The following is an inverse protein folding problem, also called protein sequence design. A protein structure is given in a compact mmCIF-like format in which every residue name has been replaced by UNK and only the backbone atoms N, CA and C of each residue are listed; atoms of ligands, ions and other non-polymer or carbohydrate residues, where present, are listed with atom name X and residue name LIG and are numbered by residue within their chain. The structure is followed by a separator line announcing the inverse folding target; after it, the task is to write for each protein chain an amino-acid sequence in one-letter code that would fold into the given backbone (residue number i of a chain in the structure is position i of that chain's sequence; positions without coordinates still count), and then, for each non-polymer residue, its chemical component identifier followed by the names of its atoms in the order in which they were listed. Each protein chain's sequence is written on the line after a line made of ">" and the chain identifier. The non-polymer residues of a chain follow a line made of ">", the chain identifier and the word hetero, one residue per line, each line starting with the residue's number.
data_IF_607530362069
#
_entry.id   IF_607530362069
#
_cell.length_a   1.000
_cell.length_b   1.000
_cell.length_c   1.000
_cell.angle_alpha   90.00
_cell.angle_beta   90.00
_cell.angle_gamma   90.00
#
_symmetry.space_group_name_H-M   'P 1'
#
loop_
_entity.id
_entity.type
_entity.pdbx_description
1 polymer ?
#
# COMPACT_ATOMS: atom_id res chain seq x y z
N UNK A 1 -8.39 -14.29 -13.62
CA UNK A 1 -8.12 -14.05 -12.28
C UNK A 1 -7.21 -12.96 -11.98
N UNK A 2 -7.84 -12.19 -11.12
CA UNK A 2 -6.99 -10.97 -10.55
C UNK A 2 -5.68 -11.45 -9.79
N UNK A 3 -5.31 -12.48 -9.32
CA UNK A 3 -3.83 -12.81 -8.92
C UNK A 3 -3.71 -14.00 -9.62
N UNK A 4 -2.17 -13.56 -10.39
CA UNK A 4 -1.70 -15.21 -10.96
C UNK A 4 -1.77 -16.16 -10.09
N UNK A 5 -2.53 -16.80 -9.65
CA UNK A 5 -2.53 -18.12 -9.05
C UNK A 5 -3.50 -19.15 -9.61
N UNK A 6 -2.29 -20.10 -9.91
CA UNK A 6 -2.98 -20.97 -11.30
C UNK A 6 -4.07 -22.10 -10.29
N UNK A 7 -3.95 -22.56 -9.31
CA UNK A 7 -4.25 -24.06 -8.36
C UNK A 7 -4.36 -23.41 -6.92
N UNK A 8 -5.43 -23.34 -6.14
CA UNK A 8 -5.78 -22.87 -4.60
C UNK A 8 -6.66 -23.69 -4.16
N UNK A 9 -6.59 -24.59 -3.08
CA UNK A 9 -7.73 -24.77 -2.59
C UNK A 9 -7.91 -23.40 -1.29
N UNK A 10 -9.44 -23.49 -1.37
CA UNK A 10 -10.16 -22.60 -0.54
C UNK A 10 -11.25 -22.61 0.86
N UNK A 11 -10.74 -22.33 1.17
CA UNK A 11 -11.84 -22.28 2.55
C UNK A 11 -12.31 -21.01 3.29
N UNK A 12 -13.82 -20.46 3.02
CA UNK A 12 -14.41 -19.67 3.57
C UNK A 12 -15.47 -19.89 4.74
N UNK A 13 -15.12 -19.02 6.01
CA UNK A 13 -16.04 -19.18 7.63
C UNK A 13 -16.77 -18.13 7.46
N UNK A 14 -17.87 -17.77 8.21
CA UNK A 14 -18.95 -16.22 8.40
C UNK A 14 -19.79 -16.69 7.30
N UNK A 15 -19.95 -15.21 7.47
CA UNK A 15 -20.96 -14.65 6.83
C UNK A 15 -20.84 -14.35 5.44
N UNK A 16 -20.41 -14.98 4.41
CA UNK A 16 -19.87 -15.35 3.22
C UNK A 16 -20.57 -14.77 2.61
N UNK A 17 -21.82 -14.73 2.46
CA UNK A 17 -22.92 -13.92 1.56
C UNK A 17 -22.65 -12.20 1.12
N UNK A 18 -22.50 -11.80 2.42
CA UNK A 18 -21.65 -9.81 2.06
C UNK A 18 -20.31 -10.06 1.27
N UNK A 19 -20.99 -9.56 0.17
CA UNK A 19 -19.70 -9.59 -1.11
C UNK A 19 -18.68 -8.96 -0.40
N UNK A 20 -18.30 -7.75 0.26
CA UNK A 20 -17.41 -6.77 0.54
C UNK A 20 -16.90 -7.50 1.53
N UNK A 21 -17.21 -8.20 2.55
CA UNK A 21 -16.56 -8.76 3.43
C UNK A 21 -15.87 -10.22 2.64
N UNK A 22 -16.61 -10.80 1.83
CA UNK A 22 -15.39 -11.82 1.06
C UNK A 22 -14.63 -11.81 -0.09
N UNK A 23 -14.66 -10.60 0.03
CA UNK A 23 -13.54 -10.01 -1.38
C UNK A 23 -12.41 -9.17 -0.64
N UNK A 24 -12.80 -8.46 0.65
CA UNK A 24 -12.02 -8.29 1.47
C UNK A 24 -10.97 -9.39 2.35
N UNK A 25 -11.22 -10.65 2.82
CA UNK A 25 -11.07 -11.37 3.20
C UNK A 25 -10.08 -12.21 2.06
N UNK A 26 -10.52 -12.38 1.38
CA UNK A 26 -9.67 -13.13 0.32
C UNK A 26 -8.53 -12.31 -0.19
N UNK A 27 -8.91 -10.74 -0.49
CA UNK A 27 -7.63 -9.67 -0.53
C UNK A 27 -6.23 -9.67 0.30
N UNK A 28 -6.82 -9.95 1.75
CA UNK A 28 -6.21 -9.54 3.26
C UNK A 28 -5.49 -11.32 3.29
N UNK A 29 -5.83 -12.36 2.76
CA UNK A 29 -5.52 -13.89 2.59
C UNK A 29 -4.12 -14.14 1.48
N UNK A 30 -4.46 -13.39 0.60
CA UNK A 30 -3.40 -13.17 -0.58
C UNK A 30 -2.31 -11.82 -0.37
N UNK A 31 -2.93 -11.11 0.66
CA UNK A 31 -1.69 -10.17 1.31
C UNK A 31 -0.63 -11.04 2.58
N UNK A 32 -1.18 -11.28 2.62
CA UNK A 32 -0.31 -12.48 3.90
C UNK A 32 0.72 -13.60 3.37
N UNK A 33 0.63 -13.80 2.15
CA UNK A 33 1.44 -14.50 1.09
C UNK A 33 3.00 -13.81 1.22
N UNK A 34 2.91 -12.66 1.06
CA UNK A 34 4.13 -11.70 1.05
C UNK A 34 4.53 -11.34 2.79
N UNK A 35 3.93 -11.35 3.65
CA UNK A 35 4.24 -11.79 5.14
C UNK A 35 4.61 -12.30 5.81
N UNK A 36 4.16 -13.86 5.09
CA UNK A 36 4.72 -15.40 5.29
C UNK A 36 6.50 -15.28 5.32
N UNK A 37 7.04 -15.35 6.22
CA UNK A 37 8.23 -15.74 5.97
C UNK A 37 9.08 -17.39 5.66
N UNK A 38 9.48 -17.58 4.69
CA UNK A 38 9.68 -18.72 4.28
C UNK A 38 11.20 -19.13 4.27
N UNK A 39 11.73 -20.02 4.35
CA UNK A 39 13.62 -20.30 4.86
C UNK A 39 14.10 -19.92 3.64
N UNK A 40 13.44 -19.86 2.32
CA UNK A 40 14.53 -18.94 1.27
C UNK A 40 14.21 -17.84 1.42
N UNK A 41 13.61 -17.03 1.86
CA UNK A 41 13.61 -15.56 2.46
C UNK A 41 14.32 -15.24 3.60
N UNK A 42 14.56 -16.10 4.60
CA UNK A 42 15.37 -15.68 5.69
C UNK A 42 17.06 -15.53 5.76
N UNK A 43 17.42 -15.35 4.64
CA UNK A 43 19.06 -14.56 4.28
C UNK A 43 18.52 -12.99 5.22
N UNK A 44 19.47 -12.18 5.31
CA UNK A 44 19.32 -10.87 5.64
C UNK A 44 19.16 -10.08 4.24
N UNK A 45 18.36 -9.01 4.56
CA UNK A 45 18.06 -8.03 3.36
C UNK A 45 19.08 -7.15 3.16
N UNK A 46 19.32 -6.40 1.99
CA UNK A 46 20.10 -5.07 1.77
C UNK A 46 19.48 -4.32 1.47
N UNK A 47 19.15 -3.48 2.70
CA UNK A 47 18.58 -2.03 2.03
C UNK A 47 18.73 -1.03 1.05
N UNK A 48 18.58 -1.09 0.05
CA UNK A 48 18.58 0.31 -0.81
C UNK A 48 18.06 1.10 -0.37
N UNK A 49 18.52 2.55 -0.78
CA UNK A 49 17.83 3.85 -0.76
C UNK A 49 15.98 3.49 -1.62
N UNK A 50 15.49 4.27 -1.07
CA UNK A 50 13.87 4.41 -1.31
C UNK A 50 14.40 5.19 -2.83
N UNK A 51 13.13 4.25 -3.38
CA UNK A 51 13.17 5.32 -5.01
C UNK A 51 12.84 7.19 -5.06
N UNK A 52 12.37 7.52 -3.89
CA UNK A 52 11.90 8.88 -3.59
C UNK A 52 13.60 9.40 -3.61
N UNK A 53 13.93 9.01 -2.50
CA UNK A 53 15.95 9.86 -1.85
C UNK A 53 16.45 9.65 -3.34
N UNK A 54 16.39 8.61 -4.34
CA UNK A 54 16.98 8.02 -5.23
C UNK A 54 16.93 9.12 -6.52
N UNK A 55 16.19 9.47 -6.52
CA UNK A 55 15.30 10.28 -7.74
C UNK A 55 14.56 11.40 -7.31
N UNK A 56 15.53 12.26 -6.44
CA UNK A 56 14.74 13.35 -5.46
C UNK A 56 14.96 14.85 -6.30
N UNK A 57 15.87 14.88 -7.28
CA UNK A 57 16.41 15.52 -7.96
C UNK A 57 15.48 15.80 -9.72
N UNK A 58 15.02 15.02 -9.66
CA UNK A 58 14.25 14.80 -10.95
C UNK A 58 12.42 14.87 -9.92
N UNK A 59 12.65 14.48 -9.37
CA UNK A 59 10.93 14.99 -8.57
C UNK A 59 11.06 16.07 -8.13
N UNK A 60 11.53 16.88 -8.03
CA UNK A 60 11.87 18.18 -7.88
C UNK A 60 11.51 18.87 -9.10
N UNK A 61 12.00 18.48 -9.96
CA UNK A 61 12.22 19.32 -11.14
C UNK A 61 10.95 19.17 -11.87
N UNK A 62 10.16 17.86 -12.21
CA UNK A 62 8.93 16.73 -12.57
C UNK A 62 7.74 17.35 -11.32
N UNK A 63 7.93 17.01 -10.81
CA UNK A 63 6.38 16.97 -9.60
C UNK A 63 5.68 18.90 -9.89
N UNK A 64 5.29 18.77 -10.66
CA UNK A 64 4.06 19.94 -10.41
C UNK A 64 3.17 19.75 -8.99
N UNK A 65 3.48 20.36 -7.83
CA UNK A 65 2.36 20.45 -6.66
C UNK A 65 1.06 21.10 -7.21
N UNK A 66 0.21 20.34 -7.64
CA UNK A 66 -0.92 20.33 -7.32
C UNK A 66 -1.28 20.47 -6.25
N UNK A 67 -1.65 22.06 -5.89
CA UNK A 67 -1.43 22.87 -4.19
C UNK A 67 -3.25 23.19 -4.00
N UNK A 68 -3.76 22.32 -3.56
CA UNK A 68 -4.81 22.04 -3.07
C UNK A 68 -4.38 23.73 -2.05
N UNK A 69 -5.12 24.63 -2.80
CA UNK A 69 -4.97 26.20 -1.60
C UNK A 69 -5.69 26.10 -0.66
N UNK A 70 -4.97 25.51 0.59
CA UNK A 70 -6.12 25.45 1.95
C UNK A 70 -6.57 27.24 1.83
N UNK A 71 -7.48 27.97 1.78
CA UNK A 71 -7.28 29.22 2.07
C UNK A 71 -7.13 29.32 4.05
N UNK A 72 -6.45 29.56 4.44
CA UNK A 72 -5.90 30.27 5.82
C UNK A 72 -6.35 31.39 5.86
N UNK A 73 -7.81 31.54 6.47
CA UNK A 73 -7.77 33.05 7.33
C UNK A 73 -7.08 33.61 7.58
N UNK A 74 -6.39 35.05 7.70
CA UNK A 74 -5.48 35.93 7.98
C UNK A 74 -5.81 35.71 9.14
N UNK A 75 -5.25 35.34 10.36
CA UNK A 75 -4.78 35.28 11.82
C UNK A 75 -5.13 37.11 12.16
N UNK A 76 -6.11 37.40 12.94
CA UNK A 76 -6.30 38.62 13.29
C UNK A 76 -5.39 39.38 14.65
N UNK A 77 -4.59 39.72 14.32
CA UNK A 77 -3.36 40.25 15.21
C UNK A 77 -4.60 40.87 16.62
N UNK A 78 -4.53 40.81 17.50
CA UNK A 78 -5.64 41.55 18.87
C UNK A 78 -4.24 41.17 19.69
N UNK A 79 -3.70 42.72 19.77
CA UNK A 79 -3.40 43.64 20.96
C UNK A 79 -2.30 42.87 21.90
#
# INVERSE_FOLDING_TARGET
>A
MITDIEDCYTSAMGCTAILGNFAKATFGAVSKIYIYLAPDLWKETVFTKSPCQEFNDHLVKTHTRVSVQRTQAPAVTTT
#
